data_IF_747648928638
#
_entry.id   IF_747648928638
#
_cell.length_a   1.000
_cell.length_b   1.000
_cell.length_c   1.000
_cell.angle_alpha   90.00
_cell.angle_beta   90.00
_cell.angle_gamma   90.00
#
_symmetry.space_group_name_H-M   'P 1'
#
loop_
_entity.id
_entity.type
_entity.pdbx_description
1 polymer ?
#
# COMPACT_ATOMS: atom_id res chain seq x y z
N UNK A 1 -17.85 -10.14 2.57
CA UNK A 1 -17.86 -8.97 1.74
C UNK A 1 -16.79 -9.25 0.93
N UNK A 2 -16.70 -9.74 -0.58
CA UNK A 2 -15.78 -9.94 -1.87
C UNK A 2 -15.73 -8.69 -2.50
N UNK A 3 -14.26 -7.58 -2.08
CA UNK A 3 -13.87 -6.68 -2.64
C UNK A 3 -12.71 -6.62 -3.00
N UNK A 4 -12.54 -6.46 -4.63
CA UNK A 4 -10.81 -6.57 -5.00
C UNK A 4 -10.25 -5.38 -4.38
N UNK A 5 -9.30 -5.44 -4.29
CA UNK A 5 -8.00 -4.67 -3.91
C UNK A 5 -6.54 -4.79 -4.13
N UNK A 6 -6.08 -3.52 -3.87
CA UNK A 6 -4.59 -3.77 -4.14
C UNK A 6 -3.80 -2.58 -2.37
N UNK A 7 -2.84 -3.04 -1.68
CA UNK A 7 -1.91 -2.39 -1.16
C UNK A 7 -1.31 -1.68 -1.74
N UNK A 8 -0.73 -0.15 -1.27
CA UNK A 8 0.32 0.49 -2.03
C UNK A 8 0.96 1.27 -0.65
N UNK A 9 1.90 2.10 -1.47
CA UNK A 9 2.33 2.98 -0.81
C UNK A 9 3.41 2.39 0.83
N UNK A 10 3.47 3.07 1.67
CA UNK A 10 4.50 2.60 2.95
C UNK A 10 3.96 1.48 3.36
N UNK A 11 3.17 0.53 3.56
CA UNK A 11 2.87 -0.64 3.68
C UNK A 11 3.28 -1.82 2.64
N UNK A 12 2.93 -1.04 1.18
CA UNK A 12 3.31 -2.09 0.08
C UNK A 12 4.82 -2.03 0.52
N UNK A 13 5.52 -0.84 0.32
CA UNK A 13 6.96 -0.76 0.49
C UNK A 13 7.28 -1.72 1.47
N UNK A 14 7.08 -1.83 2.72
CA UNK A 14 7.69 -2.55 4.17
C UNK A 14 7.27 -4.47 3.85
N UNK A 15 6.46 -4.55 2.84
CA UNK A 15 5.80 -5.73 2.71
C UNK A 15 7.06 -6.23 1.52
N UNK A 16 7.84 -5.52 0.65
CA UNK A 16 8.45 -6.55 -0.36
C UNK A 16 10.42 -5.93 -0.13
N UNK A 17 10.53 -4.84 0.95
CA UNK A 17 11.94 -4.30 1.29
C UNK A 17 12.50 -5.56 2.46
N UNK A 18 13.39 -6.42 2.41
CA UNK A 18 14.17 -6.77 3.45
C UNK A 18 14.65 -6.28 4.51
N UNK A 19 13.92 -4.96 4.81
CA UNK A 19 14.46 -4.06 5.50
C UNK A 19 14.05 -4.04 7.07
N UNK A 20 14.28 -4.71 8.21
CA UNK A 20 13.35 -5.01 9.27
C UNK A 20 13.17 -3.25 9.81
N UNK A 21 14.07 -2.39 9.60
CA UNK A 21 14.05 -1.18 10.02
C UNK A 21 13.15 -0.03 9.49
N UNK A 22 12.53 -0.65 8.26
CA UNK A 22 11.51 -0.08 7.52
C UNK A 22 10.49 -0.28 7.98
N UNK A 23 9.48 0.68 8.33
CA UNK A 23 8.01 0.96 9.18
C UNK A 23 7.32 1.54 8.63
N UNK A 24 5.60 1.41 8.69
CA UNK A 24 4.59 2.29 8.23
C UNK A 24 3.88 2.29 9.74
N UNK A 25 2.95 3.47 9.66
CA UNK A 25 2.33 3.59 10.43
C UNK A 25 0.42 3.21 10.24
N UNK A 26 0.78 3.44 8.58
CA UNK A 26 -0.74 3.15 8.40
C UNK A 26 -0.53 2.39 6.98
N UNK A 27 -2.11 1.79 6.63
CA UNK A 27 -2.16 0.97 5.28
C UNK A 27 -2.74 1.76 3.84
N UNK A 28 -2.19 2.28 2.85
CA UNK A 28 -2.83 2.37 2.03
C UNK A 28 -3.22 1.10 1.18
N UNK A 29 -4.55 1.57 0.20
CA UNK A 29 -5.26 0.65 -0.36
C UNK A 29 -6.13 1.26 -1.46
N UNK A 30 -5.84 0.94 -2.54
CA UNK A 30 -7.04 0.94 -4.12
C UNK A 30 -7.94 -0.35 -3.91
N UNK A 31 -9.55 0.31 -4.08
CA UNK A 31 -10.17 -0.72 -4.31
C UNK A 31 -11.16 -0.46 -5.57
N UNK A 32 -11.33 -1.68 -5.96
CA UNK A 32 -12.47 -2.35 -7.32
C UNK A 32 -13.58 -1.76 -6.78
N UNK A 33 -14.17 -0.48 -7.78
CA UNK A 33 -16.00 -0.20 -7.31
C UNK A 33 -16.69 -0.95 -8.57
N UNK A 34 -17.82 -1.75 -7.77
CA UNK A 34 -18.12 -2.84 -9.19
C UNK A 34 -20.23 -2.39 -9.23
N UNK A 35 -20.99 -3.08 -9.34
CA UNK A 35 -22.02 -2.88 -9.32
C UNK A 35 -22.69 -2.63 -8.24
N UNK A 36 -22.08 -3.16 -7.40
CA UNK A 36 -22.23 -2.59 -5.90
C UNK A 36 -22.62 -1.35 -4.90
N UNK A 37 -21.53 -0.57 -5.76
CA UNK A 37 -21.33 1.15 -5.60
C UNK A 37 -20.62 1.44 -4.46
N UNK A 38 -19.06 0.00 -3.64
CA UNK A 38 -19.00 0.45 -2.82
C UNK A 38 -17.70 1.07 -3.07
N UNK A 39 -17.95 2.26 -3.01
CA UNK A 39 -16.68 3.33 -2.70
C UNK A 39 -15.95 3.36 -1.52
N UNK A 40 -14.42 3.99 -1.47
CA UNK A 40 -13.81 4.21 -0.23
C UNK A 40 -14.88 4.57 0.93
N UNK A 41 -15.51 5.83 0.55
CA UNK A 41 -16.06 6.13 1.99
C UNK A 41 -17.31 5.36 2.37
N UNK A 42 -17.85 4.52 1.41
CA UNK A 42 -18.94 3.75 1.79
C UNK A 42 -17.75 2.16 2.57
N UNK A 43 -17.33 2.02 2.02
CA UNK A 43 -16.23 1.01 2.90
C UNK A 43 -16.01 0.78 4.28
N UNK A 44 -15.82 2.15 4.53
CA UNK A 44 -15.41 2.28 6.28
C UNK A 44 -17.10 2.21 6.86
N UNK A 45 -18.02 2.48 6.07
CA UNK A 45 -19.19 2.33 6.96
C UNK A 45 -19.74 0.46 7.08
N UNK A 46 -19.70 -0.23 5.46
CA UNK A 46 -19.67 -1.40 5.79
C UNK A 46 -18.40 -2.53 6.60
N UNK A 47 -16.90 -1.76 6.86
CA UNK A 47 -16.29 -2.54 7.45
C UNK A 47 -16.90 -2.36 9.57
N UNK A 48 -17.58 -0.99 9.24
CA UNK A 48 -17.45 -0.54 10.69
C UNK A 48 -18.41 -1.43 11.41
N UNK A 49 -19.93 -1.49 10.09
CA UNK A 49 -20.91 -2.21 10.37
C UNK A 49 -20.75 -3.97 10.46
N UNK A 50 -20.41 -4.28 9.48
CA UNK A 50 -19.86 -5.98 9.53
C UNK A 50 -19.01 -6.53 9.99
N UNK A 51 -17.53 -5.39 10.52
CA UNK A 51 -16.55 -6.25 11.56
C UNK A 51 -16.48 -5.30 12.77
N UNK A 52 -17.45 -4.86 13.72
CA UNK A 52 -17.30 -3.64 14.67
C UNK A 52 -16.42 -4.18 15.85
N UNK A 53 -15.65 -5.54 16.10
CA UNK A 53 -15.09 -6.30 16.63
C UNK A 53 -13.84 -6.25 15.82
N UNK A 54 -13.23 -5.78 15.05
CA UNK A 54 -12.04 -5.56 14.09
C UNK A 54 -12.01 -4.30 13.90
N UNK A 55 -12.57 -3.52 13.23
CA UNK A 55 -12.78 -1.87 12.98
C UNK A 55 -12.94 -1.23 14.11
N UNK A 56 -12.89 -0.26 14.23
CA UNK A 56 -13.00 1.23 14.94
C UNK A 56 -13.12 2.43 14.17
N UNK A 57 -14.29 3.69 14.04
CA UNK A 57 -14.26 4.81 13.52
C UNK A 57 -12.45 5.30 13.81
N UNK A 58 -12.36 6.06 12.99
CA UNK A 58 -10.86 7.20 13.29
C UNK A 58 -11.26 8.38 12.91
N UNK A 59 -11.71 9.47 13.44
CA UNK A 59 -12.01 10.81 12.91
C UNK A 59 -10.22 11.20 13.00
N UNK A 60 -10.17 11.81 11.75
CA UNK A 60 -8.87 12.31 10.70
C UNK A 60 -9.17 13.46 10.06
N UNK A 61 -9.17 14.59 10.38
CA UNK A 61 -9.36 16.30 9.94
C UNK A 61 -11.40 16.73 9.62
N UNK A 62 -11.77 15.59 10.27
CA UNK A 62 -13.46 15.62 10.22
C UNK A 62 -13.87 14.26 9.29
N UNK A 63 -12.94 13.77 9.01
CA UNK A 63 -13.03 12.80 7.94
C UNK A 63 -13.14 11.63 8.96
N UNK A 64 -14.70 10.58 8.87
CA UNK A 64 -14.15 8.73 9.60
C UNK A 64 -13.61 8.20 8.53
N UNK A 65 -12.60 7.53 9.30
CA UNK A 65 -11.55 6.76 8.46
C UNK A 65 -11.62 4.92 8.60
N UNK A 66 -11.78 3.83 8.40
CA UNK A 66 -11.57 2.53 9.58
C UNK A 66 -10.36 2.59 10.01
N UNK A 67 -9.97 2.47 10.94
CA UNK A 67 -9.46 2.02 11.84
C UNK A 67 -9.09 0.59 12.27
N UNK A 68 -8.28 -0.19 11.78
CA UNK A 68 -8.08 -1.82 11.96
C UNK A 68 -7.19 -1.84 14.01
N UNK A 69 -7.94 -2.74 14.33
CA UNK A 69 -7.80 -3.19 15.63
C UNK A 69 -6.71 -4.62 15.91
N UNK A 70 -5.68 -3.95 15.55
CA UNK A 70 -4.10 -4.69 15.79
C UNK A 70 -4.03 -5.62 16.99
N UNK A 71 -4.67 -6.80 17.34
CA UNK A 71 -3.69 -7.56 18.12
C UNK A 71 -2.86 -8.24 18.06
N UNK A 72 -1.63 -7.94 18.48
CA UNK A 72 -0.25 -8.65 18.88
C UNK A 72 -0.54 -10.04 19.86
N UNK A 73 0.35 -11.48 19.14
CA UNK A 73 1.87 -11.25 18.95
C UNK A 73 2.12 -12.49 18.37
N UNK A 74 3.38 -12.17 17.54
CA UNK A 74 4.27 -13.08 16.82
C UNK A 74 4.12 -13.70 15.21
N UNK A 75 4.81 -12.72 14.03
CA UNK A 75 4.11 -13.55 12.93
C UNK A 75 5.21 -13.06 11.59
N UNK A 76 6.19 -13.85 11.42
CA UNK A 76 7.42 -13.58 10.37
C UNK A 76 7.31 -12.80 8.73
N UNK A 77 8.04 -12.52 8.09
CA UNK A 77 7.82 -11.96 6.61
C UNK A 77 7.91 -12.76 5.87
N UNK A 78 8.06 -12.65 4.40
CA UNK A 78 7.84 -13.32 3.20
C UNK A 78 7.59 -12.28 2.31
N UNK A 79 8.49 -12.82 1.00
CA UNK A 79 8.56 -12.14 -0.45
C UNK A 79 7.47 -12.22 -1.44
N UNK A 80 7.04 -11.09 -2.41
CA UNK A 80 6.19 -10.99 -2.98
C UNK A 80 6.42 -12.10 -4.33
N UNK A 81 5.54 -12.55 -4.65
CA UNK A 81 5.07 -13.05 -6.43
C UNK A 81 3.78 -12.38 -7.15
N UNK A 82 4.41 -11.48 -8.12
CA UNK A 82 3.12 -10.96 -8.80
C UNK A 82 2.32 -9.98 -8.12
N UNK A 83 2.17 -9.38 -7.97
CA UNK A 83 1.40 -8.18 -6.68
C UNK A 83 1.25 -9.42 -5.40
N UNK A 84 1.19 -10.13 -5.33
CA UNK A 84 0.65 -10.94 -4.38
C UNK A 84 1.54 -11.61 -3.20
N UNK A 85 1.53 -10.88 -1.75
CA UNK A 85 2.73 -12.02 -0.58
C UNK A 85 1.57 -12.94 0.30
N UNK A 86 2.09 -13.69 0.39
CA UNK A 86 1.45 -15.14 1.17
C UNK A 86 2.09 -14.85 2.95
N UNK A 87 1.02 -14.41 3.56
CA UNK A 87 1.14 -14.05 4.84
C UNK A 87 0.45 -14.87 5.46
N UNK A 88 1.44 -16.03 6.57
CA UNK A 88 0.77 -16.77 7.43
C UNK A 88 -0.49 -17.70 6.28
N UNK A 89 -0.58 -18.10 5.36
CA UNK A 89 -1.44 -18.52 4.32
C UNK A 89 -2.13 -17.85 4.32
N UNK A 90 -2.39 -16.46 4.04
CA UNK A 90 -2.91 -15.68 3.54
C UNK A 90 -2.46 -14.90 2.62
N UNK A 91 -2.79 -14.59 1.42
CA UNK A 91 -2.47 -13.76 -0.09
C UNK A 91 -3.53 -12.06 0.14
N UNK A 92 -2.26 -12.04 0.07
CA UNK A 92 -2.59 -10.25 0.40
C UNK A 92 -1.95 -9.44 -1.12
N UNK A 93 -3.15 -8.98 -1.77
CA UNK A 93 -2.77 -8.28 -2.72
C UNK A 93 -2.01 -6.66 -3.06
N UNK A 94 -0.83 -6.58 -3.82
CA UNK A 94 -0.02 -5.63 -3.68
C UNK A 94 -0.10 -4.49 -4.78
N UNK A 95 0.23 -3.60 -5.53
CA UNK A 95 0.99 -2.89 -6.29
C UNK A 95 2.32 -3.82 -6.67
N UNK A 96 2.43 -3.92 -8.07
CA UNK A 96 3.16 -4.37 -8.68
C UNK A 96 4.76 -3.92 -8.25
N UNK A 97 6.19 -4.37 -8.29
CA UNK A 97 7.39 -4.01 -7.97
C UNK A 97 7.37 -3.43 -8.81
N UNK A 98 7.02 -2.81 -10.01
CA UNK A 98 7.54 -1.56 -10.99
C UNK A 98 6.18 -0.60 -10.47
N UNK A 99 4.92 -0.10 -10.14
CA UNK A 99 4.31 0.76 -10.15
C UNK A 99 4.63 1.47 -8.88
N UNK A 100 5.39 0.93 -7.62
CA UNK A 100 5.71 1.19 -6.40
C UNK A 100 7.09 2.13 -6.47
N UNK A 101 8.09 1.60 -7.58
CA UNK A 101 8.79 2.61 -7.71
C UNK A 101 8.88 3.83 -8.77
N UNK A 102 8.12 3.85 -9.63
CA UNK A 102 7.31 5.13 -10.02
C UNK A 102 7.02 5.85 -9.36
N UNK A 103 5.89 5.54 -8.13
CA UNK A 103 5.06 6.67 -7.91
C UNK A 103 6.63 6.87 -6.44
N UNK A 104 7.33 6.71 -5.66
CA UNK A 104 8.39 6.76 -5.44
C UNK A 104 9.45 7.58 -6.09
N UNK A 105 9.76 7.56 -7.27
CA UNK A 105 10.84 8.48 -8.14
C UNK A 105 9.89 9.97 -7.93
N UNK A 106 8.11 10.11 -8.90
CA UNK A 106 7.34 10.90 -8.37
C UNK A 106 7.60 11.54 -7.28
N UNK A 107 7.45 11.32 -6.06
CA UNK A 107 7.41 11.00 -4.85
C UNK A 107 8.70 12.19 -4.34
N UNK A 108 9.61 11.35 -4.21
CA UNK A 108 10.87 12.02 -4.13
C UNK A 108 10.84 13.36 -4.72
N UNK A 109 10.22 13.85 -6.24
CA UNK A 109 10.94 14.76 -6.86
C UNK A 109 10.08 15.75 -6.07
N UNK A 110 8.67 15.97 -5.94
CA UNK A 110 7.73 16.55 -5.30
C UNK A 110 7.85 16.85 -3.99
N UNK A 111 8.97 16.26 -2.87
CA UNK A 111 9.38 16.33 -1.50
C UNK A 111 10.40 16.39 -1.31
N UNK A 112 11.28 17.14 -2.29
CA UNK A 112 12.59 16.91 -2.68
C UNK A 112 12.86 18.45 -1.51
N UNK A 113 13.82 18.61 -0.37
CA UNK A 113 14.13 19.32 0.61
C UNK A 113 13.33 18.93 1.65
N UNK A 114 12.44 18.23 1.67
CA UNK A 114 11.27 17.53 3.05
C UNK A 114 11.85 16.57 3.48
N UNK A 115 11.19 16.51 5.43
CA UNK A 115 11.44 14.88 5.59
C UNK A 115 11.54 13.89 5.02
N UNK A 116 10.92 13.52 4.44
CA UNK A 116 10.64 12.16 3.47
C UNK A 116 12.14 12.19 2.27
N UNK A 117 12.52 12.63 2.02
CA UNK A 117 13.16 12.64 0.88
C UNK A 117 14.16 11.78 0.74
N UNK A 118 14.95 11.84 2.35
CA UNK A 118 15.83 10.56 2.38
C UNK A 118 15.39 9.03 2.23
N UNK A 119 13.84 9.08 2.97
CA UNK A 119 13.12 7.86 2.83
C UNK A 119 12.74 7.42 1.47
N UNK A 120 12.38 8.20 0.66
CA UNK A 120 11.71 8.49 -1.04
C UNK A 120 12.86 7.40 -1.67
N UNK A 121 14.19 8.47 -1.48
CA UNK A 121 15.44 7.80 -2.23
C UNK A 121 16.00 6.14 -2.24
N UNK A 122 15.79 6.30 -0.51
CA UNK A 122 15.80 4.98 0.01
C UNK A 122 14.93 3.69 -0.36
N UNK A 123 13.63 3.90 -0.05
CA UNK A 123 12.91 3.01 -0.90
C UNK A 123 12.96 2.56 -2.20
N UNK A 124 13.68 4.23 -3.35
CA UNK A 124 13.70 3.46 -4.74
C UNK A 124 15.00 2.62 -4.63
N UNK A 125 16.06 2.72 -4.08
CA UNK A 125 17.28 1.78 -4.42
C UNK A 125 16.80 0.60 -4.12
N UNK A 126 15.91 0.78 -2.86
CA UNK A 126 15.60 -1.25 -2.28
C UNK A 126 14.51 -1.50 -3.04
N UNK A 127 13.85 -0.96 -3.99
CA UNK A 127 12.66 -1.36 -5.06
C UNK A 127 13.12 -1.83 -6.31
N UNK A 128 13.92 -1.22 -6.70
CA UNK A 128 14.78 -1.09 -7.86
C UNK A 128 15.31 -2.84 -8.57
N UNK A 129 15.83 -3.45 -7.40
CA UNK A 129 15.99 -5.25 -7.88
C UNK A 129 14.80 -6.43 -8.38
N UNK A 130 13.54 -5.73 -7.42
CA UNK A 130 12.62 -6.17 -7.99
C UNK A 130 11.45 -6.02 -9.01
N UNK A 131 12.19 -4.50 -9.76
CA UNK A 131 11.49 -4.55 -11.34
C UNK A 131 12.01 -5.24 -11.98
N UNK A 132 11.26 -5.55 -13.20
CA UNK A 132 11.37 -6.09 -14.51
C UNK A 132 11.48 -5.45 -15.74
N UNK A 133 12.03 -5.17 -16.23
CA UNK A 133 12.51 -3.95 -17.30
C UNK A 133 11.23 -4.41 -18.63
N UNK A 134 10.78 -3.22 -19.48
CA UNK A 134 9.96 -3.47 -20.39
C UNK A 134 8.47 -3.36 -19.76
N UNK A 135 8.32 -3.13 -18.60
CA UNK A 135 7.05 -2.66 -17.69
C UNK A 135 6.02 -1.22 -18.16
N UNK A 136 5.17 -1.46 -18.49
CA UNK A 136 4.76 -0.26 -18.86
C UNK A 136 4.76 1.00 -17.32
N UNK A 137 4.69 0.57 -16.77
CA UNK A 137 4.69 1.64 -15.39
C UNK A 137 6.09 2.26 -15.29
N UNK A 138 6.91 1.81 -16.04
CA UNK A 138 8.67 2.39 -15.77
C UNK A 138 8.79 2.69 -17.34
N UNK A 139 7.63 3.20 -18.30
CA UNK A 139 7.66 3.99 -19.71
C UNK A 139 7.41 5.34 -18.94
N UNK A 140 8.60 6.00 -19.14
CA UNK A 140 8.35 7.54 -18.62
C UNK A 140 8.24 8.27 -19.91
N UNK A 141 7.88 7.30 -21.06
CA UNK A 141 8.29 8.38 -22.95
C UNK A 141 6.88 9.18 -23.11
N UNK A 142 6.27 8.65 -22.15
CA UNK A 142 4.69 9.26 -23.05
C UNK A 142 4.19 10.21 -21.40
N UNK A 143 4.46 10.23 -20.07
CA UNK A 143 4.10 10.93 -18.92
C UNK A 143 4.08 12.57 -19.34
N UNK A 144 3.27 12.93 -19.86
CA UNK A 144 3.28 14.28 -20.39
C UNK A 144 2.72 15.00 -18.87
N UNK A 145 4.03 15.71 -18.62
CA UNK A 145 3.44 16.30 -16.95
C UNK A 145 3.34 17.85 -17.47
#
# INVERSE_FOLDING_TARGET
>A
MQIDYAIMGGAATCLMVSDPARLTEDVDMVIHVDHRMIAAERLTTELLTKYPFKFAPVDQFGHTIPGYRLALPGGASRMPVDGTVNINGRPVKMFGPEWIPREKILAQHERQGGLKEATDIRDVANLIPFAVAGKPELNFSNDQS
#
